data_IF_956902283119
#
_entry.id   IF_956902283119
#
_cell.length_a   1.000
_cell.length_b   1.000
_cell.length_c   1.000
_cell.angle_alpha   90.00
_cell.angle_beta   90.00
_cell.angle_gamma   90.00
#
_symmetry.space_group_name_H-M   'P 1'
#
loop_
_entity.id
_entity.type
_entity.pdbx_description
1 polymer ?
#
# COMPACT_ATOMS: atom_id res chain seq x y z
N UNK A 1 -1.35 -68.88 50.93
CA UNK A 1 -1.54 -67.33 51.33
C UNK A 1 -0.79 -66.97 49.92
N UNK A 2 -1.19 -66.47 48.27
CA UNK A 2 -0.74 -65.80 47.17
C UNK A 2 -1.66 -64.62 47.25
N UNK A 3 0.03 -64.18 47.44
CA UNK A 3 -0.82 -62.48 47.27
C UNK A 3 -0.15 -61.82 45.98
N UNK A 4 -1.89 -61.71 45.36
CA UNK A 4 -1.81 -60.85 44.00
C UNK A 4 -1.60 -59.68 43.97
N UNK A 5 0.26 -59.13 43.31
CA UNK A 5 0.23 -58.17 42.97
C UNK A 5 -0.41 -57.33 41.90
N UNK A 6 -1.05 -56.51 42.12
CA UNK A 6 -2.25 -55.69 40.80
C UNK A 6 -0.96 -55.06 40.29
N UNK A 7 -0.70 -54.79 39.21
CA UNK A 7 0.14 -53.97 38.68
C UNK A 7 -0.70 -52.64 38.09
N UNK A 8 -0.09 -51.81 38.17
CA UNK A 8 -1.00 -50.60 37.75
C UNK A 8 -0.95 -50.33 36.27
N UNK A 9 -2.17 -50.14 35.78
CA UNK A 9 -1.96 -50.17 34.27
C UNK A 9 -1.85 -48.71 34.16
N UNK A 10 -0.75 -48.16 33.42
CA UNK A 10 -0.66 -47.20 32.93
C UNK A 10 -0.62 -46.20 31.55
N UNK A 11 -1.70 -46.73 31.29
CA UNK A 11 -2.10 -46.32 29.71
C UNK A 11 -3.26 -45.82 29.52
N UNK A 12 -3.34 -44.42 29.98
CA UNK A 12 -4.49 -43.63 29.83
C UNK A 12 -4.50 -42.18 29.87
N UNK A 13 -3.13 -41.89 29.99
CA UNK A 13 -2.83 -40.01 29.92
C UNK A 13 -2.21 -39.32 29.05
N UNK A 14 -1.65 -40.09 28.08
CA UNK A 14 -0.60 -39.90 26.70
C UNK A 14 -1.82 -39.15 25.35
N UNK A 15 -3.07 -39.53 25.48
CA UNK A 15 -4.02 -39.69 24.16
C UNK A 15 -4.49 -37.98 24.11
N UNK A 16 -4.84 -37.32 25.12
CA UNK A 16 -5.61 -35.92 25.19
C UNK A 16 -4.86 -35.19 25.11
N UNK A 17 -3.32 -34.75 25.19
CA UNK A 17 -2.14 -33.79 24.91
C UNK A 17 -2.07 -33.15 23.36
N UNK A 18 -1.59 -34.40 22.53
CA UNK A 18 -1.85 -34.18 21.21
C UNK A 18 -3.46 -33.44 20.20
N UNK A 19 -4.31 -33.60 20.60
CA UNK A 19 -5.18 -32.86 20.33
C UNK A 19 -5.90 -31.16 20.56
N UNK A 20 -5.01 -31.05 21.87
CA UNK A 20 -4.84 -29.25 22.24
C UNK A 20 -3.68 -28.83 21.59
N UNK A 21 -2.63 -29.06 21.71
CA UNK A 21 -1.18 -29.11 20.51
C UNK A 21 -1.59 -28.97 19.32
N UNK A 22 -2.16 -29.45 18.53
CA UNK A 22 -2.44 -29.62 17.11
C UNK A 22 -3.41 -28.10 17.01
N UNK A 23 -4.59 -27.85 18.23
CA UNK A 23 -5.09 -26.89 17.54
C UNK A 23 -4.66 -25.20 17.67
N UNK A 24 -3.77 -25.13 19.02
CA UNK A 24 -2.58 -24.55 19.04
C UNK A 24 -2.11 -24.00 18.05
N UNK A 25 -1.55 -25.10 17.36
CA UNK A 25 -0.74 -24.64 15.96
C UNK A 25 -1.31 -24.39 14.74
N UNK A 26 -2.81 -24.96 14.99
CA UNK A 26 -3.25 -24.33 13.71
C UNK A 26 -3.48 -22.47 13.67
N UNK A 27 -3.96 -22.37 15.19
CA UNK A 27 -4.42 -20.91 15.58
C UNK A 27 -2.82 -20.26 15.34
N UNK A 28 -1.77 -20.69 15.77
CA UNK A 28 -0.81 -19.66 15.46
C UNK A 28 -0.56 -19.66 13.79
N UNK A 29 -0.44 -20.98 12.91
CA UNK A 29 -0.28 -20.36 11.81
C UNK A 29 -1.32 -19.44 11.20
N UNK A 30 -2.52 -19.95 11.65
CA UNK A 30 -3.95 -18.91 10.79
C UNK A 30 -3.31 -17.37 11.44
N UNK A 31 -2.67 -16.82 12.99
CA UNK A 31 -2.39 -15.78 13.18
C UNK A 31 -1.38 -15.14 12.49
N UNK A 32 -0.47 -16.26 12.27
CA UNK A 32 0.81 -15.33 11.24
C UNK A 32 0.72 -15.12 9.98
N UNK A 33 -0.22 -16.06 9.43
CA UNK A 33 -0.34 -16.00 8.01
C UNK A 33 -1.57 -14.28 7.78
N UNK A 34 -2.35 -13.44 8.98
CA UNK A 34 -2.79 -12.60 9.20
C UNK A 34 -2.20 -11.75 9.14
N UNK A 35 -1.19 -11.64 9.61
CA UNK A 35 -0.11 -11.28 10.22
C UNK A 35 1.15 -10.59 8.91
N UNK A 36 1.32 -11.71 8.10
CA UNK A 36 1.88 -11.54 7.28
C UNK A 36 1.13 -10.59 6.07
N UNK A 37 0.02 -11.01 5.74
CA UNK A 37 -1.12 -10.31 4.90
C UNK A 37 -0.92 -8.90 5.40
N UNK A 38 -1.60 -8.56 6.55
CA UNK A 38 -1.45 -7.02 6.99
C UNK A 38 -0.24 -6.63 6.46
N UNK A 39 1.41 -6.89 7.07
CA UNK A 39 2.25 -6.47 6.46
C UNK A 39 2.47 -6.25 4.91
N UNK A 40 1.83 -6.93 4.05
CA UNK A 40 2.23 -7.31 3.30
C UNK A 40 1.16 -6.22 1.99
N UNK A 41 -0.14 -5.86 2.66
CA UNK A 41 -0.78 -5.06 2.20
C UNK A 41 -0.62 -3.49 2.68
N UNK A 42 -0.17 -3.09 3.84
CA UNK A 42 1.12 -1.46 4.24
C UNK A 42 2.03 -1.34 3.47
N UNK A 43 2.84 -2.25 2.90
CA UNK A 43 4.13 -2.48 2.50
C UNK A 43 3.84 -1.73 1.06
N UNK A 44 2.81 -2.43 0.30
CA UNK A 44 2.15 -2.34 -0.97
C UNK A 44 1.77 -0.85 -0.96
N UNK A 45 0.97 -0.57 -0.09
CA UNK A 45 -0.08 1.03 0.30
C UNK A 45 1.36 2.18 0.33
N UNK A 46 2.37 1.96 1.24
CA UNK A 46 3.27 2.70 1.05
C UNK A 46 4.20 2.84 -0.25
N UNK A 47 4.45 1.80 -1.16
CA UNK A 47 5.37 1.71 -2.18
C UNK A 47 4.60 2.60 -3.22
N UNK A 48 3.38 2.44 -3.63
CA UNK A 48 2.41 3.34 -4.13
C UNK A 48 2.23 4.70 -3.86
N UNK A 49 1.98 4.99 -2.99
CA UNK A 49 2.32 6.36 -1.90
C UNK A 49 3.52 7.12 -2.57
N UNK A 50 4.93 6.45 -2.20
CA UNK A 50 6.05 6.63 -2.85
C UNK A 50 6.35 6.77 -4.26
N UNK A 51 5.44 6.01 -5.06
CA UNK A 51 5.48 6.54 -6.54
C UNK A 51 4.67 7.51 -6.97
N UNK A 52 3.49 8.02 -6.45
CA UNK A 52 2.38 9.00 -6.59
C UNK A 52 3.77 10.14 -6.00
N UNK A 53 4.23 10.55 -5.07
CA UNK A 53 5.10 11.64 -4.67
C UNK A 53 6.01 11.89 -5.88
N UNK A 54 6.90 10.49 -5.93
CA UNK A 54 8.35 10.56 -6.79
C UNK A 54 7.69 11.75 -8.47
N UNK A 55 6.27 10.82 -8.93
CA UNK A 55 5.47 11.07 -9.81
C UNK A 55 5.15 12.76 -9.87
N UNK A 56 5.12 13.06 -8.36
CA UNK A 56 4.14 14.32 -8.32
C UNK A 56 5.13 15.27 -8.51
N UNK A 57 6.61 15.00 -8.24
CA UNK A 57 7.43 16.18 -7.80
C UNK A 57 8.03 16.33 -9.06
N UNK A 58 7.99 15.01 -10.09
CA UNK A 58 8.83 15.28 -11.49
C UNK A 58 7.72 15.99 -11.89
N UNK A 59 6.66 15.74 -12.04
CA UNK A 59 5.51 16.30 -12.68
C UNK A 59 5.96 18.12 -12.64
N UNK A 60 5.61 18.66 -11.20
CA UNK A 60 6.23 19.91 -10.70
C UNK A 60 7.09 20.52 -11.23
N UNK A 61 8.29 20.07 -11.22
CA UNK A 61 9.70 20.20 -12.03
C UNK A 61 9.28 20.67 -13.42
N UNK A 62 8.80 19.57 -14.00
CA UNK A 62 8.54 19.69 -15.41
C UNK A 62 7.90 20.98 -15.85
N UNK A 63 6.84 20.82 -15.18
CA UNK A 63 5.73 22.31 -15.32
C UNK A 63 6.66 23.27 -15.51
N UNK A 64 7.54 23.57 -14.11
CA UNK A 64 8.33 24.71 -13.50
C UNK A 64 9.57 25.53 -14.85
N UNK A 65 10.05 23.65 -15.68
CA UNK A 65 10.78 24.20 -16.31
C UNK A 65 10.24 24.49 -17.68
N UNK A 66 8.76 24.24 -17.87
CA UNK A 66 8.21 24.76 -19.41
C UNK A 66 8.22 26.14 -19.19
N UNK A 67 7.34 26.54 -17.50
CA UNK A 67 7.17 27.91 -17.64
C UNK A 67 8.36 28.97 -17.95
N UNK A 68 9.40 28.46 -17.71
CA UNK A 68 10.40 29.44 -17.53
C UNK A 68 10.79 29.23 -19.29
N UNK A 69 11.06 28.39 -20.42
CA UNK A 69 10.32 28.84 -21.42
C UNK A 69 9.79 29.44 -22.48
N UNK A 70 8.29 29.14 -22.21
CA UNK A 70 7.34 29.22 -22.90
C UNK A 70 6.07 30.70 -22.66
N UNK A 71 6.55 31.09 -21.37
CA UNK A 71 5.56 31.84 -20.94
C UNK A 71 3.90 31.78 -20.35
N UNK A 72 3.62 30.18 -20.84
CA UNK A 72 2.09 29.95 -21.13
C UNK A 72 1.17 29.53 -19.99
N UNK A 73 0.22 29.64 -20.08
CA UNK A 73 -0.55 29.10 -19.11
C UNK A 73 -0.46 28.00 -18.58
N UNK A 74 -0.09 28.12 -17.24
CA UNK A 74 -0.24 26.50 -16.06
C UNK A 74 -0.68 25.35 -16.56
N UNK A 75 -2.17 26.20 -16.58
CA UNK A 75 -3.52 25.00 -16.44
C UNK A 75 -3.02 24.28 -18.06
N UNK A 76 -2.81 25.03 -19.23
CA UNK A 76 -2.75 24.65 -20.45
C UNK A 76 -0.95 23.59 -20.60
N UNK A 77 0.05 23.88 -20.14
CA UNK A 77 1.13 23.03 -19.60
C UNK A 77 0.70 22.23 -18.52
N UNK A 78 0.16 21.94 -18.12
CA UNK A 78 -0.07 20.71 -17.36
C UNK A 78 -0.84 19.95 -17.90
N UNK A 79 -1.64 20.31 -18.77
CA UNK A 79 -2.71 19.00 -19.25
C UNK A 79 -2.11 18.16 -20.20
N UNK A 80 -1.19 19.23 -21.38
CA UNK A 80 -0.58 18.75 -22.05
C UNK A 80 0.56 17.76 -22.09
N UNK A 81 1.74 18.09 -21.05
CA UNK A 81 2.37 17.33 -19.66
C UNK A 81 1.41 15.98 -19.54
N UNK A 82 0.46 16.28 -18.85
CA UNK A 82 -0.60 14.99 -18.41
C UNK A 82 -0.30 13.95 -19.41
N UNK A 83 -0.94 14.43 -20.55
CA UNK A 83 -1.48 13.62 -21.94
C UNK A 83 0.17 12.86 -22.21
N UNK A 84 1.03 13.09 -21.84
CA UNK A 84 2.85 12.88 -22.84
C UNK A 84 3.08 11.83 -21.67
N UNK A 85 2.99 12.32 -20.14
CA UNK A 85 3.85 11.20 -19.40
C UNK A 85 2.77 10.34 -19.14
N UNK A 86 1.14 10.58 -18.36
CA UNK A 86 0.58 9.66 -17.85
C UNK A 86 0.63 7.75 -18.01
N UNK A 87 0.37 7.72 -19.86
CA UNK A 87 0.86 6.28 -20.18
C UNK A 87 2.23 5.53 -19.54
N UNK A 88 3.06 6.52 -19.47
CA UNK A 88 4.26 5.98 -18.94
C UNK A 88 3.74 5.21 -17.13
N UNK A 89 2.93 5.00 -16.57
CA UNK A 89 2.74 5.25 -15.31
C UNK A 89 1.06 4.52 -14.99
N UNK A 90 1.23 3.10 -14.53
CA UNK A 90 -0.17 2.50 -14.46
C UNK A 90 -0.71 2.92 -13.36
N UNK A 91 -1.43 4.01 -12.95
CA UNK A 91 -2.10 4.57 -11.88
C UNK A 91 -3.65 4.59 -12.10
N UNK A 92 -4.34 3.74 -11.60
CA UNK A 92 -5.81 3.69 -11.72
C UNK A 92 -6.43 5.07 -11.28
N UNK A 93 -7.02 5.39 -11.94
CA UNK A 93 -7.95 6.90 -12.05
C UNK A 93 -6.95 7.97 -11.26
N UNK A 94 -5.87 7.96 -11.90
CA UNK A 94 -4.91 8.94 -12.29
C UNK A 94 -5.67 10.79 -12.45
N UNK A 95 -5.95 12.02 -11.35
CA UNK A 95 -6.39 12.89 -11.39
C UNK A 95 -5.63 14.21 -11.15
N UNK A 96 -5.28 14.98 -11.86
CA UNK A 96 -4.46 16.37 -11.67
C UNK A 96 -5.77 17.05 -11.01
N UNK A 97 -5.59 17.28 -9.48
CA UNK A 97 -7.00 18.19 -8.53
C UNK A 97 -6.28 19.91 -8.72
N UNK A 98 -5.39 20.18 -8.89
CA UNK A 98 -5.07 21.54 -8.50
C UNK A 98 -3.44 21.71 -9.13
N UNK A 99 -3.33 22.70 -9.73
CA UNK A 99 -1.97 23.43 -10.25
C UNK A 99 -1.94 25.11 -9.77
N UNK A 100 -1.23 25.13 -9.19
CA UNK A 100 -1.11 26.93 -8.63
C UNK A 100 0.33 27.17 -8.94
N UNK A 101 0.35 28.32 -8.77
CA UNK A 101 1.56 28.89 -8.71
C UNK A 101 1.49 30.19 -7.39
N UNK A 102 2.48 29.83 -6.69
CA UNK A 102 2.48 30.44 -5.24
C UNK A 102 3.50 31.59 -5.12
N UNK A 103 3.46 32.66 -4.35
CA UNK A 103 4.48 33.54 -4.38
C UNK A 103 5.84 33.89 -5.37
N UNK A 104 4.99 33.42 -6.62
CA UNK A 104 5.54 34.40 -7.81
C UNK A 104 6.19 32.68 -8.74
N UNK A 105 7.32 31.99 -8.56
CA UNK A 105 8.29 31.12 -8.61
C UNK A 105 7.74 29.83 -8.10
N UNK A 106 6.58 29.36 -7.19
CA UNK A 106 7.27 27.98 -6.73
C UNK A 106 4.98 27.41 -7.42
N UNK A 107 5.80 26.38 -8.00
CA UNK A 107 4.67 25.37 -8.74
C UNK A 107 3.75 24.28 -7.53
N UNK A 108 2.96 24.47 -7.46
CA UNK A 108 2.20 23.63 -6.50
C UNK A 108 1.27 22.65 -7.28
N UNK A 109 1.62 21.16 -7.35
CA UNK A 109 0.74 20.28 -8.08
C UNK A 109 -0.06 19.48 -6.95
N UNK A 110 -1.13 19.22 -7.09
CA UNK A 110 -1.51 17.87 -6.36
C UNK A 110 -1.99 16.96 -7.19
N UNK A 111 -1.73 15.76 -7.44
CA UNK A 111 -2.67 14.39 -7.92
C UNK A 111 -3.38 13.37 -7.16
N UNK A 112 -4.34 12.71 -7.39
CA UNK A 112 -4.90 11.98 -6.63
C UNK A 112 -4.95 10.96 -7.56
N UNK A 113 -5.04 9.61 -7.01
CA UNK A 113 -5.24 8.43 -7.77
C UNK A 113 -5.65 7.21 -6.82
N UNK A 114 -6.44 6.36 -7.44
CA UNK A 114 -6.82 5.35 -6.54
C UNK A 114 -6.14 4.12 -6.22
N UNK A 115 -5.84 3.97 -5.17
CA UNK A 115 -5.44 2.77 -4.95
C UNK A 115 -6.21 1.20 -4.41
N UNK A 116 -5.74 0.39 -5.01
CA UNK A 116 -6.65 -0.70 -4.89
C UNK A 116 -5.60 -2.28 -4.44
N UNK A 117 -6.58 -2.77 -3.23
CA UNK A 117 -5.59 -3.86 -2.76
C UNK A 117 -5.39 -4.79 -3.57
N UNK A 118 -4.22 -5.37 -3.62
CA UNK A 118 -3.66 -6.61 -4.13
C UNK A 118 -4.20 -7.83 -3.67
N UNK A 119 -5.21 -7.99 -2.65
CA UNK A 119 -5.70 -9.19 -2.24
C UNK A 119 -7.13 -9.21 -2.42
N UNK A 120 -7.67 -10.02 -3.25
CA UNK A 120 -8.53 -9.91 -3.64
C UNK A 120 -9.84 -10.31 -2.83
N UNK A 121 -9.72 -10.66 -1.70
CA UNK A 121 -10.47 -10.85 -0.63
C UNK A 121 -11.17 -9.37 0.42
N UNK A 122 -9.80 -8.06 0.04
CA UNK A 122 -10.44 -7.17 0.75
C UNK A 122 -10.33 -5.84 0.24
N UNK A 123 -11.69 -6.29 -0.12
CA UNK A 123 -12.17 -5.06 -1.21
C UNK A 123 -12.07 -3.61 -0.57
N UNK A 124 -10.69 -2.92 -0.45
CA UNK A 124 -10.40 -1.73 0.05
C UNK A 124 -9.81 -1.17 -1.10
N UNK A 125 -10.69 -0.08 -1.68
CA UNK A 125 -9.88 0.42 -2.31
C UNK A 125 -10.29 1.92 -1.58
N UNK A 126 -8.72 2.95 -1.72
CA UNK A 126 -8.51 4.36 -1.30
C UNK A 126 -8.18 5.38 -2.07
N UNK A 127 -8.69 6.45 -1.99
CA UNK A 127 -7.82 7.77 -2.63
C UNK A 127 -6.95 8.43 -1.55
N UNK A 128 -5.64 7.75 -2.50
CA UNK A 128 -4.64 8.89 -2.04
C UNK A 128 -4.16 10.16 -2.73
N UNK A 129 -4.43 11.00 -2.07
CA UNK A 129 -3.48 12.33 -2.92
C UNK A 129 -2.31 13.14 -2.08
N UNK A 130 -1.90 13.14 -3.35
CA UNK A 130 0.16 13.87 -2.94
C UNK A 130 -0.01 15.33 -3.32
N UNK A 131 0.83 15.75 -2.72
CA UNK A 131 1.38 17.58 -3.13
C UNK A 131 2.86 17.35 -3.70
N UNK A 132 3.20 17.84 -3.94
CA UNK A 132 4.16 18.47 -4.42
C UNK A 132 4.82 20.32 -4.67
N UNK A 133 5.75 20.50 -4.20
CA UNK A 133 5.95 22.10 -4.19
C UNK A 133 7.38 22.45 -5.07
N UNK A 134 7.54 23.15 -6.46
CA UNK A 134 8.75 22.68 -7.13
C UNK A 134 9.55 24.32 -6.72
N UNK A 135 10.44 24.86 -6.24
CA UNK A 135 11.04 25.88 -5.99
C UNK A 135 12.06 26.30 -7.07
#
# INVERSE_FOLDING_TARGET
METCLRKPSVSKVVKDDYGSALIWFVFLVALLCMLVLTLATSIHQYLFARELIDFTEQFALAIKTKLQYEGSQVSSIATALLSEVSPQYSFDCLQLKLVSIEAGETVKVVFCADWNSPVATIDASRRICEMALAR
#
